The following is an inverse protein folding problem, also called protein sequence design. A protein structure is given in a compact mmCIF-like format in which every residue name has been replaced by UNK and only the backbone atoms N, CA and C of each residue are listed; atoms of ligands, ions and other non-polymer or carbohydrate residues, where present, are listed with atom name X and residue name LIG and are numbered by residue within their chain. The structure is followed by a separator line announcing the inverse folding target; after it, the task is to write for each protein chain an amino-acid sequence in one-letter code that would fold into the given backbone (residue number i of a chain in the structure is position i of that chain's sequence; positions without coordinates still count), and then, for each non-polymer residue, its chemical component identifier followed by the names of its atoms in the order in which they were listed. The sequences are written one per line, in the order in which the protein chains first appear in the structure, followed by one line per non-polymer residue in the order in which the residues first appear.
data_IF_260357678627
#
_entry.id   IF_260357678627
#
_cell.length_a   1.000
_cell.length_b   1.000
_cell.length_c   1.000
_cell.angle_alpha   90.00
_cell.angle_beta   90.00
_cell.angle_gamma   90.00
#
_symmetry.space_group_name_H-M   'P 1'
#
loop_
_entity.id
_entity.type
_entity.pdbx_description
1 polymer ?
#
# COMPACT_ATOMS: atom_id res chain seq x y z
N UNK A 1 -43.88 16.70 -37.49
CA UNK A 1 -43.80 15.50 -38.05
C UNK A 1 -42.97 14.89 -38.08
N UNK A 2 -42.86 13.43 -37.65
CA UNK A 2 -41.95 12.58 -37.07
C UNK A 2 -40.44 12.22 -37.55
N UNK A 3 -39.16 12.03 -37.14
CA UNK A 3 -38.40 10.78 -37.35
C UNK A 3 -37.40 10.50 -38.26
N UNK A 4 -36.46 10.30 -38.23
CA UNK A 4 -35.71 8.90 -38.20
C UNK A 4 -33.85 9.11 -38.34
N UNK A 5 -33.52 8.90 -36.62
CA UNK A 5 -32.29 8.41 -36.29
C UNK A 5 -31.41 7.68 -37.60
N UNK A 6 -30.16 8.24 -37.15
CA UNK A 6 -28.57 7.33 -37.23
C UNK A 6 -27.53 7.24 -36.74
N UNK A 7 -26.91 6.33 -35.51
CA UNK A 7 -26.34 6.70 -34.39
C UNK A 7 -25.78 5.37 -34.56
N UNK A 8 -23.92 4.77 -34.66
CA UNK A 8 -23.19 5.22 -33.97
C UNK A 8 -21.71 4.83 -34.52
N UNK A 9 -20.70 5.15 -35.02
CA UNK A 9 -19.47 4.52 -35.18
C UNK A 9 -18.58 3.50 -33.98
N UNK A 10 -18.81 4.25 -32.97
CA UNK A 10 -18.43 3.66 -31.77
C UNK A 10 -18.83 2.68 -30.57
N UNK A 11 -19.26 1.30 -31.67
CA UNK A 11 -19.97 0.16 -30.91
C UNK A 11 -19.28 -1.37 -31.62
N UNK A 12 -18.04 -1.78 -30.90
CA UNK A 12 -17.62 -2.51 -31.49
C UNK A 12 -15.66 -2.38 -30.88
N UNK A 13 -15.57 -2.50 -29.13
CA UNK A 13 -14.87 -2.35 -28.65
C UNK A 13 -14.98 -3.40 -26.91
N UNK A 14 -15.30 -4.54 -27.10
CA UNK A 14 -15.82 -5.43 -25.57
C UNK A 14 -14.58 -5.24 -25.09
N UNK A 15 -14.07 -4.25 -24.32
CA UNK A 15 -13.01 -4.94 -23.08
C UNK A 15 -13.36 -6.00 -22.41
N UNK A 16 -12.90 -7.50 -22.68
CA UNK A 16 -12.87 -8.49 -22.29
C UNK A 16 -12.43 -8.12 -20.74
N UNK A 17 -13.96 -8.04 -19.94
CA UNK A 17 -13.61 -8.40 -18.41
C UNK A 17 -12.89 -9.86 -18.22
N UNK A 18 -11.58 -10.26 -17.32
CA UNK A 18 -11.30 -11.49 -17.50
C UNK A 18 -11.72 -12.30 -17.18
N UNK A 19 -11.84 -13.89 -17.35
CA UNK A 19 -12.25 -14.51 -17.85
C UNK A 19 -12.29 -14.82 -15.97
N UNK A 20 -13.86 -15.37 -15.40
CA UNK A 20 -13.72 -15.63 -13.79
C UNK A 20 -12.74 -16.78 -13.61
N UNK A 21 -12.36 -18.17 -14.70
CA UNK A 21 -11.46 -18.79 -14.25
C UNK A 21 -9.59 -18.13 -14.23
N UNK A 22 -10.02 -17.10 -14.26
CA UNK A 22 -7.96 -16.16 -14.19
C UNK A 22 -7.99 -16.04 -13.15
N UNK A 23 -9.16 -15.09 -12.72
CA UNK A 23 -9.21 -14.51 -10.94
C UNK A 23 -9.33 -15.78 -10.39
N UNK A 24 -10.03 -17.32 -10.17
CA UNK A 24 -10.27 -18.00 -9.56
C UNK A 24 -8.98 -19.43 -9.53
N UNK A 25 -7.44 -18.99 -10.62
CA UNK A 25 -6.69 -19.62 -10.71
C UNK A 25 -5.23 -18.90 -10.05
N UNK A 26 -5.96 -17.47 -10.10
CA UNK A 26 -5.03 -16.52 -9.34
C UNK A 26 -5.40 -16.81 -7.71
N UNK A 27 -6.36 -17.15 -7.61
CA UNK A 27 -6.93 -16.97 -5.71
C UNK A 27 -6.30 -18.04 -5.26
N UNK A 28 -6.57 -19.51 -6.25
CA UNK A 28 -6.47 -20.43 -5.72
C UNK A 28 -4.62 -20.98 -5.63
N UNK A 29 -3.78 -20.28 -6.25
CA UNK A 29 -2.77 -20.48 -6.49
C UNK A 29 -1.78 -19.67 -5.51
N UNK A 30 -2.48 -18.79 -5.20
CA UNK A 30 -2.65 -17.51 -3.73
C UNK A 30 -2.85 -18.30 -2.89
N UNK A 31 -3.66 -19.38 -2.78
CA UNK A 31 -3.73 -20.28 -1.36
C UNK A 31 -2.29 -21.37 -1.29
N UNK A 32 -1.98 -21.63 -2.06
CA UNK A 32 -0.84 -22.80 -2.53
C UNK A 32 0.42 -21.78 -1.84
N UNK A 33 0.55 -20.50 -2.21
CA UNK A 33 1.69 -19.47 -1.74
C UNK A 33 1.55 -19.30 -0.14
N UNK A 34 0.21 -18.92 0.65
CA UNK A 34 -0.10 -18.69 1.19
C UNK A 34 0.42 -19.77 2.63
N UNK A 35 0.25 -20.99 1.93
CA UNK A 35 0.78 -22.17 3.14
C UNK A 35 2.36 -22.02 3.41
N UNK A 36 2.84 -21.25 3.02
CA UNK A 36 4.31 -21.32 3.21
C UNK A 36 4.49 -19.51 4.44
N UNK A 37 4.93 -19.97 5.52
CA UNK A 37 5.19 -18.58 6.52
C UNK A 37 6.19 -17.99 5.77
N UNK A 38 6.13 -16.40 6.05
CA UNK A 38 7.02 -16.01 5.33
C UNK A 38 8.56 -15.82 6.28
N UNK A 39 9.21 -17.02 5.61
CA UNK A 39 10.41 -17.55 6.08
C UNK A 39 11.65 -16.19 5.32
N UNK A 40 11.72 -15.16 6.51
CA UNK A 40 12.63 -14.71 6.38
C UNK A 40 13.90 -15.20 5.72
N UNK A 41 14.11 -14.69 4.03
CA UNK A 41 15.33 -15.09 3.75
C UNK A 41 16.15 -16.63 3.64
N UNK A 42 15.38 -17.36 2.77
CA UNK A 42 16.51 -18.68 2.26
C UNK A 42 15.75 -18.69 0.70
N UNK A 43 14.38 -18.34 -0.13
CA UNK A 43 14.23 -18.45 -1.04
C UNK A 43 14.49 -17.52 -2.57
N UNK A 44 15.33 -17.52 -3.36
CA UNK A 44 15.38 -16.24 -4.00
C UNK A 44 14.81 -17.24 -5.12
N UNK A 45 14.83 -18.05 -5.45
CA UNK A 45 13.57 -18.85 -5.98
C UNK A 45 12.45 -19.48 -6.29
N UNK A 46 11.75 -19.02 -4.81
CA UNK A 46 10.38 -19.60 -4.93
C UNK A 46 9.40 -18.88 -4.84
N UNK A 47 9.58 -17.81 -4.83
CA UNK A 47 8.78 -16.19 -4.86
C UNK A 47 9.04 -15.19 -5.54
N UNK A 48 9.45 -15.69 -6.98
CA UNK A 48 9.58 -14.53 -7.83
C UNK A 48 8.00 -14.26 -7.90
N UNK A 49 7.32 -13.18 -7.90
CA UNK A 49 5.89 -12.40 -8.67
C UNK A 49 6.33 -12.86 -10.06
N UNK A 50 5.23 -13.43 -10.26
CA UNK A 50 4.75 -13.74 -12.30
C UNK A 50 5.45 -12.38 -12.54
N UNK A 51 6.41 -12.14 -13.07
CA UNK A 51 6.73 -10.99 -13.46
C UNK A 51 6.15 -11.19 -15.29
N UNK A 52 5.04 -10.20 -14.90
CA UNK A 52 3.81 -9.69 -16.49
C UNK A 52 5.34 -9.22 -17.62
N UNK A 53 5.32 -10.13 -18.25
CA UNK A 53 7.06 -10.07 -19.54
C UNK A 53 6.09 -8.46 -20.41
N UNK A 54 7.44 -7.52 -20.37
CA UNK A 54 7.17 -6.29 -21.02
C UNK A 54 7.38 -5.22 -20.02
N UNK A 55 6.79 -5.18 -18.67
CA UNK A 55 7.05 -4.37 -17.41
C UNK A 55 8.35 -4.39 -16.70
N UNK A 56 8.88 -2.83 -16.45
CA UNK A 56 9.80 -2.44 -15.93
C UNK A 56 9.41 -2.54 -14.56
N UNK A 57 10.17 -3.10 -13.73
CA UNK A 57 10.01 -3.17 -12.26
C UNK A 57 10.93 -2.34 -11.81
N UNK A 58 10.23 -1.66 -10.85
CA UNK A 58 10.90 -0.90 -9.46
C UNK A 58 10.28 -1.41 -8.28
N UNK A 59 11.45 -1.81 -7.22
CA UNK A 59 10.91 -1.89 -5.90
C UNK A 59 11.03 -0.92 -5.35
N UNK A 60 10.04 -0.53 -4.12
CA UNK A 60 10.07 0.46 -3.08
C UNK A 60 9.99 -0.27 -1.95
N UNK A 61 10.68 -0.11 -0.96
CA UNK A 61 10.44 -1.32 0.44
C UNK A 61 10.40 0.30 1.59
N UNK A 62 9.14 0.75 0.62
CA UNK A 62 8.19 1.50 1.72
C UNK A 62 8.25 0.99 3.37
N UNK A 63 8.07 -0.11 4.01
CA UNK A 63 8.01 -0.08 5.47
C UNK A 63 9.47 -0.34 5.52
N UNK A 64 11.00 0.06 5.30
CA UNK A 64 11.86 0.25 5.05
C UNK A 64 12.51 -0.30 6.47
N UNK A 65 13.92 -0.05 6.90
CA UNK A 65 14.61 -0.07 7.93
C UNK A 65 14.42 0.93 9.28
N UNK A 66 14.50 1.78 8.65
CA UNK A 66 13.72 3.28 9.69
C UNK A 66 12.53 2.56 10.42
N UNK A 67 11.63 2.80 9.75
CA UNK A 67 10.59 2.44 9.92
C UNK A 67 10.57 0.86 10.57
N UNK A 68 11.09 -0.07 10.86
CA UNK A 68 11.18 -1.42 11.34
C UNK A 68 12.15 -0.82 12.77
N UNK A 69 12.75 -0.58 12.85
CA UNK A 69 13.29 0.52 13.84
C UNK A 69 12.91 0.92 15.04
N UNK A 70 12.09 1.72 14.08
CA UNK A 70 11.01 3.04 15.05
C UNK A 70 10.02 1.73 15.25
N UNK A 71 9.34 1.23 14.77
CA UNK A 71 8.69 0.02 15.36
C UNK A 71 9.46 -0.86 16.72
N UNK A 72 10.16 -1.37 16.51
CA UNK A 72 11.04 -2.13 17.69
C UNK A 72 10.84 -0.94 18.82
N UNK A 73 11.31 0.42 18.99
CA UNK A 73 12.15 1.12 19.60
C UNK A 73 10.40 1.97 20.65
N UNK A 74 9.32 1.31 19.95
CA UNK A 74 8.05 1.60 20.82
C UNK A 74 8.01 0.37 21.74
N UNK A 75 7.89 -0.71 21.47
CA UNK A 75 8.37 -1.52 22.81
C UNK A 75 8.49 -1.38 23.91
N UNK A 76 8.23 -1.80 24.85
CA UNK A 76 8.83 -1.72 26.23
C UNK A 76 10.37 -2.79 26.37
N UNK A 77 11.41 -2.24 26.91
CA UNK A 77 12.46 -2.63 27.14
C UNK A 77 12.22 -4.15 27.47
N UNK A 78 11.30 -4.91 28.20
CA UNK A 78 11.14 -6.32 28.22
C UNK A 78 10.64 -6.88 27.01
N UNK A 79 10.01 -6.16 26.53
CA UNK A 79 9.01 -7.10 24.91
C UNK A 79 10.02 -7.10 24.06
N UNK A 80 10.99 -5.95 24.08
CA UNK A 80 12.19 -5.69 22.69
C UNK A 80 13.03 -7.02 23.45
N UNK A 81 13.68 -7.16 24.73
CA UNK A 81 14.16 -8.16 24.65
C UNK A 81 13.65 -9.28 24.34
N UNK A 82 12.01 -9.73 24.67
CA UNK A 82 11.69 -11.11 24.53
C UNK A 82 11.68 -10.90 22.64
N UNK A 83 11.53 -9.85 21.93
CA UNK A 83 11.21 -10.05 20.82
C UNK A 83 12.54 -10.55 20.17
N UNK A 84 13.56 -9.55 20.67
CA UNK A 84 15.34 -10.64 20.18
C UNK A 84 15.87 -11.65 20.11
N UNK A 85 15.13 -12.25 21.70
CA UNK A 85 15.22 -13.83 21.86
C UNK A 85 14.23 -14.38 21.24
N UNK A 86 13.03 -14.22 20.76
CA UNK A 86 12.54 -14.86 19.77
C UNK A 86 13.24 -15.51 18.76
N UNK A 87 13.53 -14.12 17.87
CA UNK A 87 14.12 -13.86 16.82
C UNK A 87 15.49 -15.06 16.77
N UNK A 88 16.71 -14.59 17.79
CA UNK A 88 17.50 -15.46 17.78
C UNK A 88 16.92 -17.17 17.93
N UNK A 89 16.37 -17.61 18.61
CA UNK A 89 15.78 -18.80 18.74
C UNK A 89 15.11 -19.52 17.56
N UNK A 90 14.61 -18.78 16.61
CA UNK A 90 14.19 -19.15 15.09
C UNK A 90 12.61 -18.40 15.60
N UNK A 91 11.74 -18.26 16.64
CA UNK A 91 10.60 -18.47 16.63
C UNK A 91 10.08 -16.53 16.03
N UNK A 92 10.37 -16.75 15.13
CA UNK A 92 9.80 -15.23 13.98
C UNK A 92 8.13 -14.80 14.26
N UNK A 93 7.46 -15.84 13.94
CA UNK A 93 5.84 -15.56 14.01
C UNK A 93 5.36 -15.18 15.19
N UNK A 94 5.91 -15.70 16.56
CA UNK A 94 6.00 -15.08 17.82
C UNK A 94 6.66 -13.46 18.13
N UNK A 95 7.63 -13.58 17.78
CA UNK A 95 7.98 -11.88 17.61
C UNK A 95 7.52 -11.19 17.12
N UNK A 96 6.98 -11.59 15.68
CA UNK A 96 5.84 -10.56 15.11
C UNK A 96 4.94 -10.45 15.54
N UNK A 97 4.20 -11.26 16.22
CA UNK A 97 2.97 -11.73 17.20
C UNK A 97 2.87 -10.56 18.61
N UNK A 98 4.07 -10.14 19.15
CA UNK A 98 4.61 -9.56 20.34
C UNK A 98 4.45 -7.89 19.89
N UNK A 99 4.71 -7.53 18.16
CA UNK A 99 5.02 -6.36 17.43
C UNK A 99 3.50 -6.10 16.84
N UNK A 100 2.72 -7.20 16.69
CA UNK A 100 1.50 -6.72 16.33
C UNK A 100 0.42 -6.26 17.20
N UNK A 101 0.60 -6.95 18.67
CA UNK A 101 -0.24 -6.75 19.96
C UNK A 101 0.08 -5.35 20.76
N UNK A 102 1.85 -5.50 20.80
CA UNK A 102 1.53 -4.21 21.54
C UNK A 102 2.42 -3.02 20.71
N UNK A 103 2.42 -3.14 19.68
CA UNK A 103 2.71 -1.73 18.61
C UNK A 103 1.58 -1.69 17.46
N UNK A 104 1.57 -2.73 16.93
CA UNK A 104 0.62 -2.31 15.64
C UNK A 104 -1.10 -2.00 16.40
N UNK A 105 -1.27 -2.57 17.10
CA UNK A 105 -3.12 -2.70 17.63
C UNK A 105 -3.03 -1.95 18.30
N UNK A 106 -2.47 -1.13 19.17
CA UNK A 106 -2.82 0.17 19.66
C UNK A 106 -2.65 1.41 19.22
N UNK A 107 -1.89 1.35 18.05
CA UNK A 107 -1.63 2.47 17.12
C UNK A 107 -2.75 2.46 16.31
N UNK A 108 -3.18 1.01 15.29
CA UNK A 108 -4.45 0.98 14.30
C UNK A 108 -4.12 1.25 13.25
N UNK A 109 -4.65 1.35 12.42
CA UNK A 109 -4.05 1.18 11.07
C UNK A 109 -4.16 2.76 10.74
N UNK A 110 -4.73 4.02 11.05
CA UNK A 110 -4.40 5.34 10.96
C UNK A 110 -3.41 5.69 11.59
N UNK A 111 -3.03 5.13 12.85
CA UNK A 111 -1.82 5.16 13.42
C UNK A 111 -0.57 4.99 12.72
N UNK A 112 -0.48 3.85 11.88
CA UNK A 112 0.75 3.05 11.18
C UNK A 112 0.87 3.77 9.76
N UNK A 113 -0.47 4.12 8.93
CA UNK A 113 -0.03 5.55 8.49
C UNK A 113 0.60 6.66 8.72
N UNK A 114 0.26 6.80 9.52
CA UNK A 114 1.43 8.24 9.76
C UNK A 114 3.03 7.93 10.20
N UNK A 115 3.17 7.10 11.00
CA UNK A 115 4.18 6.56 11.25
C UNK A 115 5.06 5.99 10.00
N UNK A 116 4.56 5.26 9.04
CA UNK A 116 5.01 5.39 7.76
C UNK A 116 5.25 6.80 7.02
N UNK A 117 4.31 7.64 6.83
CA UNK A 117 4.67 9.26 6.78
C UNK A 117 6.03 9.54 7.36
N UNK A 118 5.91 9.99 8.84
CA UNK A 118 6.87 9.70 9.42
C UNK A 118 8.30 9.13 9.36
N UNK A 119 8.53 7.79 9.14
CA UNK A 119 9.94 7.16 8.90
C UNK A 119 10.15 6.25 7.97
N UNK A 120 9.34 6.64 6.87
CA UNK A 120 9.31 5.95 5.23
C UNK A 120 9.62 7.53 4.10
N UNK A 121 10.63 8.45 4.50
CA UNK A 121 10.47 9.96 4.20
C UNK A 121 11.21 9.39 2.74
N UNK A 122 12.52 8.91 2.47
CA UNK A 122 13.60 8.53 1.71
C UNK A 122 12.50 7.28 0.88
N UNK A 123 11.81 6.45 0.81
CA UNK A 123 11.35 5.60 0.55
C UNK A 123 10.16 5.87 -0.38
N UNK A 124 9.47 7.26 0.49
CA UNK A 124 7.74 7.57 -0.03
C UNK A 124 8.86 8.57 -0.98
N UNK A 125 9.81 9.73 -1.12
CA UNK A 125 10.33 10.31 -2.34
C UNK A 125 11.00 9.53 -3.38
N UNK A 126 11.04 8.35 -2.94
CA UNK A 126 11.91 7.49 -4.28
C UNK A 126 10.79 6.85 -5.15
N UNK A 127 9.50 6.66 -4.54
CA UNK A 127 8.05 6.11 -4.99
C UNK A 127 7.53 7.04 -5.97
N UNK A 128 7.57 8.36 -4.96
CA UNK A 128 6.77 9.66 -6.43
C UNK A 128 8.17 9.73 -7.35
N UNK A 129 9.08 9.65 -6.97
CA UNK A 129 10.31 10.08 -8.36
C UNK A 129 9.94 9.04 -9.29
N UNK A 130 9.42 8.63 -9.30
CA UNK A 130 9.05 7.21 -10.73
C UNK A 130 7.73 7.87 -11.06
N UNK A 131 6.62 9.01 -10.48
CA UNK A 131 5.52 9.40 -10.99
C UNK A 131 6.35 10.82 -11.97
N UNK A 132 7.66 11.31 -12.08
CA UNK A 132 8.15 12.38 -12.47
C UNK A 132 8.47 12.31 -14.10
N UNK A 133 9.10 10.95 -14.40
CA UNK A 133 9.28 10.25 -15.73
C UNK A 133 8.55 9.63 -16.57
N UNK A 134 7.71 10.49 -17.74
CA UNK A 134 7.20 10.25 -18.74
C UNK A 134 7.45 8.64 -19.22
N UNK A 135 8.99 8.20 -19.17
CA UNK A 135 9.35 6.89 -19.78
C UNK A 135 8.59 5.47 -19.02
N UNK A 136 8.06 6.00 -17.34
CA UNK A 136 7.76 5.24 -16.61
C UNK A 136 6.32 4.98 -16.40
N UNK A 137 5.26 5.74 -17.42
CA UNK A 137 3.96 5.92 -17.59
C UNK A 137 3.58 5.28 -18.51
N UNK A 138 2.60 4.60 -18.91
CA UNK A 138 1.79 4.39 -17.64
C UNK A 138 2.39 3.14 -16.68
N UNK A 139 2.02 3.47 -15.37
CA UNK A 139 2.57 2.90 -13.83
C UNK A 139 1.43 2.22 -13.06
N UNK A 140 1.52 0.81 -13.24
CA UNK A 140 0.87 0.01 -11.73
C UNK A 140 2.05 0.01 -10.85
N UNK A 141 1.03 0.76 -9.39
CA UNK A 141 1.64 0.72 -8.02
C UNK A 141 0.99 -0.62 -7.55
N UNK A 142 1.59 -1.41 -6.70
CA UNK A 142 0.78 -2.44 -5.91
C UNK A 142 2.00 -2.42 -4.49
N UNK A 143 1.07 -3.75 -3.80
CA UNK A 143 1.92 -3.79 -2.63
C UNK A 143 1.34 -5.40 -2.50
N UNK A 144 1.71 -5.93 -0.99
CA UNK A 144 0.92 -7.04 -1.19
C UNK A 144 -0.72 -7.11 -0.92
N UNK A 145 -1.87 -6.12 -0.60
CA UNK A 145 -2.72 -6.37 -0.83
C UNK A 145 -3.05 -5.38 -1.55
N UNK A 146 -1.96 -4.13 -1.73
CA UNK A 146 -2.91 -3.27 -2.53
C UNK A 146 -3.38 -1.98 -1.79
N UNK A 147 -3.90 -2.09 -0.56
CA UNK A 147 -4.73 -1.31 0.79
C UNK A 147 -3.69 -0.41 1.03
N UNK A 148 -2.56 -0.94 2.35
CA UNK A 148 -1.83 0.41 3.05
C UNK A 148 -0.84 0.75 2.09
N UNK A 149 0.03 0.39 2.07
CA UNK A 149 1.38 1.05 1.05
C UNK A 149 0.80 1.43 -0.10
N UNK A 150 0.12 0.97 -0.90
CA UNK A 150 -0.40 1.80 -1.93
C UNK A 150 -1.41 2.81 -1.85
N UNK A 151 -2.23 2.66 -1.15
CA UNK A 151 -2.93 3.67 -0.84
C UNK A 151 -2.41 4.95 -0.50
N UNK A 152 -1.20 4.71 0.55
CA UNK A 152 -0.58 5.69 1.33
C UNK A 152 0.11 6.59 -0.32
N UNK A 153 0.98 5.73 -1.14
CA UNK A 153 1.32 6.66 -2.21
C UNK A 153 0.32 7.02 -2.77
N UNK A 154 -0.70 6.44 -3.32
CA UNK A 154 -1.54 6.70 -4.33
C UNK A 154 -2.75 8.18 -4.14
N UNK A 155 -2.63 8.42 -2.32
CA UNK A 155 -2.89 9.71 -2.07
C UNK A 155 -2.29 10.27 -1.97
N UNK A 156 -0.88 10.10 -1.63
CA UNK A 156 0.26 11.72 -1.34
C UNK A 156 0.30 11.94 -3.43
N UNK A 157 0.19 11.39 -4.42
CA UNK A 157 -0.15 11.35 -5.89
C UNK A 157 -1.42 12.57 -5.87
N UNK A 158 -2.30 11.73 -5.47
CA UNK A 158 -3.13 12.09 -5.65
C UNK A 158 -4.06 13.80 -5.21
N UNK A 159 -3.22 14.37 -3.93
CA UNK A 159 -3.17 15.32 -3.14
C UNK A 159 -2.08 16.27 -4.27
N UNK A 160 -1.14 16.15 -4.72
CA UNK A 160 -0.10 16.31 -5.44
C UNK A 160 -1.19 16.67 -6.56
N UNK A 161 -2.18 16.53 -6.76
CA UNK A 161 -2.94 16.80 -8.55
C UNK A 161 -4.23 17.39 -7.66
N UNK A 162 -4.14 18.21 -6.44
CA UNK A 162 -5.14 18.60 -6.05
C UNK A 162 -6.48 17.90 -5.69
N UNK A 163 -6.84 16.39 -6.00
CA UNK A 163 -7.89 16.34 -5.87
C UNK A 163 -8.43 16.38 -4.22
N UNK A 164 -9.71 16.12 -4.18
CA UNK A 164 -10.65 16.21 -3.44
C UNK A 164 -10.17 15.22 -2.24
N UNK A 165 -9.78 15.74 -1.04
CA UNK A 165 -9.71 14.73 0.14
C UNK A 165 -10.73 13.76 0.10
N UNK A 166 -12.08 14.36 0.01
CA UNK A 166 -13.08 12.91 0.36
C UNK A 166 -13.40 12.30 -0.93
N UNK A 167 -12.70 12.70 -2.25
CA UNK A 167 -12.63 12.06 -3.70
C UNK A 167 -11.48 10.66 -3.06
N UNK A 168 -10.08 11.12 -2.44
CA UNK A 168 -9.20 10.53 -2.07
C UNK A 168 -9.57 9.29 -1.11
N UNK A 169 -10.26 9.51 0.19
CA UNK A 169 -10.80 8.78 0.86
C UNK A 169 -11.68 7.27 0.65
N UNK A 170 -12.52 8.00 -0.53
CA UNK A 170 -13.66 7.27 -1.03
C UNK A 170 -12.82 6.46 -1.80
N UNK A 171 -12.06 6.47 -2.99
CA UNK A 171 -11.18 5.38 -3.89
C UNK A 171 -10.57 4.84 -3.06
N UNK A 172 -9.65 5.36 -1.62
CA UNK A 172 -9.16 4.27 -0.61
C UNK A 172 -9.90 3.27 -0.50
N UNK A 173 -11.11 3.75 0.12
CA UNK A 173 -12.43 2.88 0.86
C UNK A 173 -12.40 1.50 0.09
N UNK A 174 -12.82 1.81 -1.56
CA UNK A 174 -12.96 0.92 -3.03
C UNK A 174 -12.70 -0.39 -3.13
N UNK A 175 -10.82 -0.18 -2.00
CA UNK A 175 -9.85 -1.24 -1.62
C UNK A 175 -10.92 -2.53 -1.15
N UNK A 176 -11.69 -2.38 -0.07
CA UNK A 176 -12.31 -2.97 0.44
C UNK A 176 -13.23 -3.82 0.02
N UNK A 177 -13.99 -3.55 -1.21
CA UNK A 177 -14.65 -4.30 -1.74
C UNK A 177 -13.99 -5.21 -3.00
N UNK A 178 -12.64 -4.79 -3.54
CA UNK A 178 -11.98 -5.50 -4.12
C UNK A 178 -11.27 -6.58 -3.28
N UNK A 179 -11.10 -6.92 -2.14
CA UNK A 179 -10.32 -7.56 -1.34
C UNK A 179 -11.71 -8.63 -1.05
N UNK A 180 -12.94 -8.83 -0.79
CA UNK A 180 -13.60 -9.60 -0.99
C UNK A 180 -13.42 -10.93 -0.71
N UNK A 181 -12.66 -11.26 -1.88
CA UNK A 181 -12.77 -12.87 -2.90
C UNK A 181 -11.94 -13.56 -2.10
N UNK A 182 -10.76 -12.89 -1.20
CA UNK A 182 -9.75 -13.26 -0.38
C UNK A 182 -9.89 -13.23 1.24
N UNK A 183 -10.87 -12.74 1.84
CA UNK A 183 -11.35 -12.33 2.76
C UNK A 183 -11.09 -13.52 3.72
N UNK A 184 -11.11 -14.66 3.50
CA UNK A 184 -11.36 -15.67 4.82
C UNK A 184 -9.56 -16.11 4.76
N UNK A 185 -8.85 -16.16 3.83
CA UNK A 185 -7.50 -16.64 3.69
C UNK A 185 -6.54 -15.41 4.46
N UNK A 186 -6.99 -14.38 4.18
CA UNK A 186 -6.09 -13.20 4.71
C UNK A 186 -6.16 -12.74 6.26
N UNK A 187 -7.85 -12.74 6.38
CA UNK A 187 -8.36 -13.88 7.93
C UNK A 187 -7.10 -14.39 8.58
N UNK A 188 -6.83 -15.33 8.22
CA UNK A 188 -6.08 -16.62 8.99
C UNK A 188 -4.45 -15.68 8.97
N UNK A 189 -4.33 -14.98 8.40
CA UNK A 189 -2.92 -14.61 8.18
C UNK A 189 -2.81 -13.25 9.03
N UNK A 190 -4.00 -12.87 9.31
CA UNK A 190 -3.92 -11.62 9.91
C UNK A 190 -3.77 -11.88 11.37
N UNK A 191 -4.14 -12.89 12.02
CA UNK A 191 -4.59 -13.73 13.41
C UNK A 191 -3.27 -14.49 13.84
N UNK A 192 -2.44 -15.30 12.52
CA UNK A 192 -1.26 -15.71 12.97
C UNK A 192 0.13 -14.32 13.30
N UNK A 193 -0.04 -13.36 12.41
CA UNK A 193 0.42 -12.15 13.24
C UNK A 193 -0.12 -11.37 14.51
N UNK A 194 -0.63 -12.19 14.94
CA UNK A 194 -1.64 -11.41 16.14
C UNK A 194 -2.57 -9.77 16.18
N UNK A 195 -3.16 -9.74 14.52
CA UNK A 195 -3.65 -8.62 14.34
C UNK A 195 -5.48 -9.28 14.51
N UNK A 196 -5.83 -8.18 14.58
CA UNK A 196 -7.43 -8.53 15.11
C UNK A 196 -8.19 -8.26 13.28
N UNK A 197 -9.19 -8.41 13.82
CA UNK A 197 -10.34 -8.62 12.39
C UNK A 197 -10.26 -7.14 11.84
N UNK A 198 -10.63 -6.29 12.41
CA UNK A 198 -10.47 -4.99 11.89
C UNK A 198 -9.02 -4.49 10.74
N UNK A 199 -7.98 -5.23 11.02
CA UNK A 199 -7.17 -5.28 10.00
C UNK A 199 -7.53 -5.69 8.50
N UNK A 200 -8.60 -5.97 8.36
CA UNK A 200 -9.21 -6.68 6.86
C UNK A 200 -9.38 -5.38 6.25
N UNK A 201 -9.95 -4.62 6.84
CA UNK A 201 -10.75 -3.59 6.39
C UNK A 201 -9.77 -2.29 6.06
N UNK A 202 -10.24 -1.33 4.75
CA UNK A 202 -9.48 -0.20 4.93
C UNK A 202 -10.15 0.62 6.44
N UNK A 203 -8.66 1.52 6.94
CA UNK A 203 -9.33 2.48 8.22
C UNK A 203 -10.49 3.75 7.71
N UNK A 204 -11.36 4.15 8.57
CA UNK A 204 -11.78 4.68 8.66
C UNK A 204 -10.99 6.17 8.70
N UNK A 205 -11.40 6.96 7.70
CA UNK A 205 -10.72 8.35 7.77
C UNK A 205 -9.14 8.17 7.97
N UNK A 206 -8.72 7.32 6.93
CA UNK A 206 -7.21 7.30 7.06
C UNK A 206 -6.45 8.38 6.26
N UNK A 207 -7.13 9.03 4.75
CA UNK A 207 -6.52 10.01 4.13
C UNK A 207 -6.88 10.96 4.52
N UNK A 208 -8.34 11.36 5.35
CA UNK A 208 -8.13 12.38 6.56
C UNK A 208 -7.46 12.80 7.75
N UNK A 209 -7.03 11.91 8.38
CA UNK A 209 -5.80 11.18 8.83
C UNK A 209 -4.35 12.02 8.96
N UNK A 210 -4.13 11.39 7.65
CA UNK A 210 -3.03 12.02 6.86
C UNK A 210 -2.98 13.26 6.30
N UNK A 211 -4.29 13.61 5.82
CA UNK A 211 -4.11 15.00 5.66
C UNK A 211 -3.86 16.09 6.99
N UNK A 212 -4.55 15.80 8.15
CA UNK A 212 -3.97 16.22 9.53
C UNK A 212 -2.84 16.18 9.79
N UNK A 213 -2.51 15.35 9.81
CA UNK A 213 -0.90 15.14 9.93
C UNK A 213 0.10 16.26 9.88
N UNK A 214 -0.22 15.92 8.29
CA UNK A 214 0.25 16.43 7.08
C UNK A 214 0.67 18.44 8.00
N UNK A 215 -0.89 18.33 7.96
CA UNK A 215 -1.06 19.85 8.29
C UNK A 215 -0.40 20.49 10.24
N UNK A 216 -0.72 19.60 11.02
CA UNK A 216 -0.25 19.72 12.24
C UNK A 216 0.96 19.86 12.60
N UNK A 217 2.20 18.53 11.92
CA UNK A 217 3.24 18.50 12.35
C UNK A 217 3.95 18.67 11.18
N UNK A 218 3.65 19.41 9.96
CA UNK A 218 4.68 19.62 9.20
C UNK A 218 4.25 20.97 8.25
N UNK A 219 2.84 21.44 8.80
CA UNK A 219 2.57 22.60 8.14
C UNK A 219 2.01 22.44 6.70
N UNK A 220 1.85 21.55 6.39
CA UNK A 220 0.92 21.08 5.27
C UNK A 220 1.92 20.14 4.13
N UNK A 221 1.20 19.45 3.25
CA UNK A 221 1.62 18.17 2.18
C UNK A 221 2.48 19.26 1.36
N UNK A 222 2.46 20.37 1.49
CA UNK A 222 3.68 20.72 0.63
C UNK A 222 4.99 21.16 1.24
N UNK A 223 5.56 21.53 2.84
CA UNK A 223 6.35 21.63 3.57
C UNK A 223 6.80 20.45 4.14
N UNK A 224 5.68 19.15 3.98
CA UNK A 224 6.36 17.63 3.72
C UNK A 224 7.45 17.44 2.85
N UNK A 225 6.64 17.50 1.60
CA UNK A 225 7.30 17.04 0.50
C UNK A 225 8.51 17.71 0.33
N UNK A 226 8.77 18.78 0.21
CA UNK A 226 9.72 19.71 0.72
C UNK A 226 11.02 19.15 1.70
N UNK A 227 10.34 18.45 2.77
CA UNK A 227 11.11 17.77 4.19
C UNK A 227 11.84 16.80 3.00
N UNK A 228 11.23 16.18 2.54
CA UNK A 228 11.62 14.66 2.09
C UNK A 228 12.12 15.43 0.56
N UNK A 229 12.63 16.48 0.92
CA UNK A 229 13.35 16.94 -0.66
C UNK A 229 12.65 16.65 -2.58
N UNK A 230 11.05 16.35 -1.80
CA UNK A 230 10.22 16.41 -3.40
C UNK A 230 9.84 18.03 -3.67
N UNK A 231 10.37 18.83 -4.63
CA UNK A 231 10.23 20.24 -4.24
C UNK A 231 8.85 20.04 -5.47
N UNK A 232 9.18 21.69 -5.39
CA UNK A 232 8.09 22.21 -5.94
C UNK A 232 8.20 22.03 -7.68
N UNK A 233 9.37 21.95 -8.06
CA UNK A 233 9.48 21.25 -9.85
C UNK A 233 9.13 19.85 -10.21
N UNK A 234 9.58 18.72 -9.01
CA UNK A 234 8.57 17.44 -9.01
C UNK A 234 7.16 17.22 -9.03
N UNK A 235 6.81 18.16 -8.18
CA UNK A 235 5.40 18.20 -8.33
C UNK A 235 4.68 18.82 -9.39
N UNK A 236 5.23 20.05 -10.12
CA UNK A 236 5.06 20.27 -11.18
C UNK A 236 4.69 19.34 -12.06
N UNK A 237 5.99 18.65 -12.42
CA UNK A 237 6.06 17.49 -13.27
C UNK A 237 4.74 16.59 -13.19
N UNK A 238 4.58 16.20 -12.11
CA UNK A 238 3.60 15.00 -11.61
C UNK A 238 2.60 15.65 -12.27
N UNK A 239 1.90 16.86 -11.76
CA UNK A 239 0.85 17.52 -12.19
C UNK A 239 0.99 17.27 -13.87
N UNK A 240 1.92 18.04 -14.65
CA UNK A 240 2.03 18.12 -16.42
C UNK A 240 1.86 17.10 -16.72
N UNK A 241 2.21 15.88 -16.17
CA UNK A 241 2.09 14.61 -16.53
C UNK A 241 1.29 13.10 -16.30
N UNK A 242 0.06 13.71 -15.28
CA UNK A 242 -0.97 13.16 -15.06
C UNK A 242 -2.29 13.58 -15.39
N UNK A 243 -2.10 15.39 -15.27
CA UNK A 243 -3.65 16.10 -15.55
C UNK A 243 -3.57 16.08 -17.44
N UNK A 244 -4.70 16.75 -17.60
CA UNK A 244 -4.73 16.45 -18.82
C UNK A 244 -4.88 18.21 -19.39
#
# INVERSE_FOLDING_TARGET
MWAKRSMPFWAQGEFAKPPRTEHLNQAKRRKEQSSIPALVESNKALAEPLQISGLDYRQVKITGRAFELFLLSQLSWWDFFRVVFLFVCGYRTKAINILGQQVMIPRGLVGLGLDTLDQSTREIREALSLYTDQAALPSLVHCTQGKDRTGLICALVLMILDVPISAIEYDYALSDEALISEREQRLIEIREIGLTDEWLHTADDMIIGIQKHLEDKYGGLNAYLDGIGFGTDDRAKIRDLLLY
#
